data_IF_751883162744
#
_entry.id   IF_751883162744
#
_cell.length_a   1.000
_cell.length_b   1.000
_cell.length_c   1.000
_cell.angle_alpha   90.00
_cell.angle_beta   90.00
_cell.angle_gamma   90.00
#
_symmetry.space_group_name_H-M   'P 1'
#
loop_
_entity.id
_entity.type
_entity.pdbx_description
1 polymer ?
#
# COMPACT_ATOMS: atom_id res chain seq x y z
N UNK A 1 -1.47 18.03 3.80
CA UNK A 1 -1.25 18.91 4.86
C UNK A 1 -1.42 20.75 4.43
N UNK A 2 -0.67 20.80 3.56
CA UNK A 2 -0.66 22.16 2.47
C UNK A 2 -2.28 22.69 2.43
N UNK A 3 -2.80 21.95 1.98
CA UNK A 3 -4.26 21.99 1.57
C UNK A 3 -5.10 22.15 2.68
N UNK A 4 -5.16 21.45 3.85
CA UNK A 4 -6.23 21.34 5.35
C UNK A 4 -6.04 22.00 6.18
N UNK A 5 -4.21 22.22 6.56
CA UNK A 5 -3.62 22.81 7.59
C UNK A 5 -2.80 24.48 7.00
N UNK A 6 -2.28 24.53 5.83
CA UNK A 6 -1.99 25.40 5.39
C UNK A 6 -0.29 25.55 5.61
N UNK A 7 0.43 23.98 6.21
CA UNK A 7 1.46 23.81 6.52
C UNK A 7 2.57 23.92 4.98
N UNK A 8 3.43 24.34 4.57
CA UNK A 8 4.53 24.57 3.81
C UNK A 8 4.64 22.97 3.30
N UNK A 9 5.05 22.26 1.99
CA UNK A 9 5.16 21.18 1.70
C UNK A 9 6.70 21.14 1.96
N UNK A 10 7.16 21.97 1.72
CA UNK A 10 9.01 21.68 2.13
C UNK A 10 8.99 21.75 3.79
N UNK A 11 8.52 22.26 4.72
CA UNK A 11 8.15 22.34 6.25
C UNK A 11 7.62 20.34 6.62
N UNK A 12 6.80 20.50 6.11
CA UNK A 12 6.18 18.89 6.01
C UNK A 12 7.37 17.94 5.63
N UNK A 13 7.88 18.21 4.33
CA UNK A 13 8.89 17.18 3.84
C UNK A 13 10.11 16.90 4.74
N UNK A 14 10.69 18.00 5.35
CA UNK A 14 11.71 18.23 6.63
C UNK A 14 11.34 17.29 7.58
N UNK A 15 10.44 18.11 8.29
CA UNK A 15 9.65 17.20 9.48
C UNK A 15 9.27 15.94 9.58
N UNK A 16 9.12 15.52 8.29
CA UNK A 16 8.82 13.58 7.65
C UNK A 16 10.16 13.05 7.64
N UNK A 17 10.94 13.30 6.35
CA UNK A 17 12.56 13.42 6.99
C UNK A 17 13.17 13.14 8.17
N UNK A 18 13.06 14.18 8.88
CA UNK A 18 13.79 13.83 10.45
C UNK A 18 12.99 12.73 11.45
N UNK A 19 11.92 12.84 11.53
CA UNK A 19 10.80 11.64 11.77
C UNK A 19 11.54 10.15 11.00
N UNK A 20 11.55 10.30 9.96
CA UNK A 20 12.17 8.80 9.23
C UNK A 20 13.38 8.43 9.96
N UNK A 21 14.60 9.52 9.65
CA UNK A 21 15.67 9.55 10.23
C UNK A 21 16.13 9.04 11.71
N UNK A 22 14.86 9.05 12.41
CA UNK A 22 15.28 8.76 13.75
C UNK A 22 15.29 7.22 14.01
N UNK A 23 14.21 6.70 13.03
CA UNK A 23 13.67 5.25 13.01
C UNK A 23 14.79 4.67 12.00
N UNK A 24 15.04 4.85 10.99
CA UNK A 24 15.67 3.88 9.57
C UNK A 24 17.21 3.79 10.08
N UNK A 25 17.83 4.64 11.04
CA UNK A 25 19.47 4.74 11.09
C UNK A 25 19.30 4.02 12.52
N UNK A 26 18.49 3.61 13.04
CA UNK A 26 18.13 2.11 14.16
C UNK A 26 18.25 1.24 13.44
N UNK A 27 17.55 0.78 12.19
CA UNK A 27 17.96 -0.77 11.69
C UNK A 27 16.58 -1.17 11.69
N UNK A 28 16.28 -2.31 11.13
CA UNK A 28 15.05 -3.30 11.57
C UNK A 28 14.79 -3.43 12.44
N UNK A 29 14.93 -3.71 13.44
CA UNK A 29 14.62 -3.84 14.79
C UNK A 29 14.20 -2.28 15.38
N UNK A 30 14.57 -1.41 15.14
CA UNK A 30 13.50 -0.17 15.56
C UNK A 30 12.49 -0.09 14.87
N UNK A 31 12.92 -0.12 13.19
CA UNK A 31 11.79 0.03 11.84
C UNK A 31 10.53 -0.89 12.95
N UNK A 32 10.74 -2.07 12.96
CA UNK A 32 9.83 -3.39 13.26
C UNK A 32 8.77 -2.97 15.06
N UNK A 33 10.14 -2.46 15.87
CA UNK A 33 9.12 -2.00 17.06
C UNK A 33 7.97 -0.70 16.80
N UNK A 34 8.65 0.68 15.72
CA UNK A 34 7.39 1.59 15.26
C UNK A 34 6.17 1.08 14.61
N UNK A 35 6.75 0.15 13.56
CA UNK A 35 5.59 -0.12 12.76
C UNK A 35 4.57 -0.90 13.33
N UNK A 36 5.52 -2.08 14.38
CA UNK A 36 3.60 -2.87 15.57
C UNK A 36 3.17 -1.88 15.75
N UNK A 37 3.38 -0.50 16.28
CA UNK A 37 2.82 0.56 17.17
C UNK A 37 1.75 1.43 16.23
N UNK A 38 2.26 2.09 15.18
CA UNK A 38 1.73 2.56 14.11
C UNK A 38 0.83 1.81 13.13
N UNK A 39 1.36 0.75 12.58
CA UNK A 39 -0.08 0.31 11.94
C UNK A 39 -1.30 -0.35 12.44
N UNK A 40 -1.23 -0.90 13.23
CA UNK A 40 -2.33 -0.94 14.52
C UNK A 40 -3.39 0.36 14.17
N UNK A 41 -2.79 1.41 14.96
CA UNK A 41 -3.35 2.62 15.06
C UNK A 41 -3.93 3.13 14.34
N UNK A 42 -3.67 3.37 12.87
CA UNK A 42 -3.44 3.68 11.25
C UNK A 42 -4.88 3.03 10.80
N UNK A 43 -4.47 1.44 11.13
CA UNK A 43 -5.68 0.70 10.74
C UNK A 43 -7.46 1.24 11.46
N UNK A 44 -7.33 1.10 12.99
CA UNK A 44 -7.58 1.43 13.36
C UNK A 44 -8.64 2.96 13.48
N UNK A 45 -8.03 3.93 13.01
CA UNK A 45 -8.50 4.93 13.26
C UNK A 45 -8.79 5.51 11.13
N UNK A 46 -8.28 4.48 10.47
CA UNK A 46 -8.88 4.62 9.12
C UNK A 46 -10.34 3.85 8.98
N UNK A 47 -9.93 2.53 9.15
CA UNK A 47 -10.98 1.33 8.72
C UNK A 47 -12.22 1.59 9.92
N UNK A 48 -11.75 2.58 11.20
CA UNK A 48 -13.05 3.14 11.67
C UNK A 48 -14.31 4.00 11.67
N UNK A 49 -13.25 5.11 10.78
CA UNK A 49 -13.92 6.15 10.24
C UNK A 49 -14.68 5.33 8.65
N UNK A 50 -14.08 4.81 7.84
CA UNK A 50 -14.89 4.36 6.59
C UNK A 50 -15.83 3.46 7.32
N UNK A 51 -15.77 2.55 8.38
CA UNK A 51 -17.05 1.66 9.25
C UNK A 51 -18.11 2.58 9.20
N UNK A 52 -17.86 3.83 10.17
CA UNK A 52 -18.89 4.50 10.96
C UNK A 52 -19.72 5.11 9.13
N UNK A 53 -19.05 5.29 7.93
CA UNK A 53 -19.65 5.83 6.89
C UNK A 53 -20.37 4.79 6.36
N UNK A 54 -19.68 3.74 6.59
CA UNK A 54 -20.74 2.38 5.81
C UNK A 54 -21.80 1.98 6.55
N UNK A 55 -21.64 2.06 7.63
CA UNK A 55 -22.51 1.83 8.47
C UNK A 55 -24.14 2.60 8.60
N UNK A 56 -23.74 4.22 8.20
CA UNK A 56 -24.85 5.04 8.19
C UNK A 56 -25.49 5.10 6.70
N UNK A 57 -24.82 4.13 5.91
CA UNK A 57 -25.24 4.35 4.16
C UNK A 57 -25.28 2.79 3.86
N UNK A 58 -25.91 1.66 4.92
CA UNK A 58 -25.80 0.30 4.63
C UNK A 58 -26.76 0.18 3.20
N UNK A 59 -27.86 0.76 3.23
CA UNK A 59 -28.64 0.64 2.11
C UNK A 59 -28.04 0.66 0.41
N UNK A 60 -26.84 1.91 0.38
CA UNK A 60 -26.21 2.18 -0.79
C UNK A 60 -25.29 0.93 -0.89
N UNK A 61 -24.54 0.09 0.25
CA UNK A 61 -23.60 -0.76 -0.40
C UNK A 61 -23.99 -1.32 -1.48
N UNK A 62 -25.11 -2.69 -1.60
CA UNK A 62 -25.58 -3.27 -2.48
C UNK A 62 -25.31 -2.41 -4.12
N UNK A 63 -25.74 -1.13 -4.66
CA UNK A 63 -25.93 -0.36 -5.34
C UNK A 63 -24.05 0.31 -5.60
N UNK A 64 -23.48 0.26 -4.76
CA UNK A 64 -22.33 0.56 -4.75
C UNK A 64 -21.26 -0.84 -5.65
N UNK A 65 -21.55 -1.97 -5.28
CA UNK A 65 -20.83 -3.20 -5.65
C UNK A 65 -21.89 -3.40 -7.25
N UNK A 66 -23.12 -2.90 -7.20
CA UNK A 66 -23.41 -3.03 -8.52
C UNK A 66 -23.15 -1.91 -9.54
N UNK A 67 -22.49 -0.79 -9.14
CA UNK A 67 -21.85 0.23 -9.98
C UNK A 67 -20.69 0.09 -10.18
N UNK A 68 -19.64 -0.52 -9.28
CA UNK A 68 -18.44 -1.26 -9.40
C UNK A 68 -17.98 -2.11 -10.57
N UNK A 69 -19.18 -3.05 -10.50
CA UNK A 69 -19.56 -4.49 -11.50
C UNK A 69 -19.40 -3.93 -13.23
N UNK A 70 -20.38 -2.91 -12.77
CA UNK A 70 -21.29 -2.73 -14.25
C UNK A 70 -20.07 -1.88 -14.98
N UNK A 71 -19.44 -0.70 -14.38
CA UNK A 71 -18.30 0.10 -15.27
C UNK A 71 -17.33 -0.55 -15.09
N UNK A 72 -16.73 -1.97 -14.65
CA UNK A 72 -15.41 -2.60 -14.85
C UNK A 72 -16.09 -3.43 -16.09
N UNK A 73 -16.74 -3.85 -16.56
CA UNK A 73 -17.27 -5.33 -17.34
C UNK A 73 -18.45 -4.46 -18.52
N UNK A 74 -18.80 -3.05 -18.35
CA UNK A 74 -19.34 -2.51 -19.46
C UNK A 74 -18.58 -1.14 -20.24
N UNK A 75 -18.62 -1.68 -21.73
CA UNK A 75 -18.17 -0.48 -22.11
C UNK A 75 -19.13 0.72 -22.29
N UNK A 76 -18.45 2.16 -21.63
CA UNK A 76 -18.82 3.36 -22.28
C UNK A 76 -19.25 3.78 -23.55
N UNK A 77 -20.22 3.06 -23.91
CA UNK A 77 -20.17 3.75 -25.64
C UNK A 77 -19.59 5.13 -26.38
N UNK A 78 -18.53 4.72 -26.51
CA UNK A 78 -18.42 6.19 -27.41
C UNK A 78 -17.74 5.36 -29.07
N UNK A 79 -18.82 5.15 -29.70
CA UNK A 79 -19.23 4.83 -31.18
C UNK A 79 -18.18 3.73 -31.49
N UNK A 80 -18.20 2.86 -31.92
CA UNK A 80 -18.49 1.70 -32.90
C UNK A 80 -17.33 0.99 -32.90
N UNK A 81 -15.95 1.59 -32.55
CA UNK A 81 -14.94 0.51 -32.94
C UNK A 81 -13.68 0.48 -31.17
N UNK A 82 -14.01 1.13 -30.26
CA UNK A 82 -13.26 1.66 -29.47
C UNK A 82 -13.86 0.53 -28.01
N UNK A 83 -14.75 -0.27 -28.43
CA UNK A 83 -15.47 -0.73 -26.69
C UNK A 83 -14.61 -1.62 -26.05
N UNK A 84 -13.96 -2.34 -26.52
CA UNK A 84 -12.48 -3.12 -25.91
C UNK A 84 -11.71 -1.80 -24.86
N UNK A 85 -11.28 -0.66 -25.53
CA UNK A 85 -9.98 -0.11 -24.89
C UNK A 85 -10.70 0.75 -23.78
N UNK A 86 -11.62 0.88 -23.38
CA UNK A 86 -12.55 1.45 -22.22
C UNK A 86 -12.16 0.43 -21.00
N UNK A 87 -12.71 -0.51 -21.17
CA UNK A 87 -12.75 -2.17 -20.39
C UNK A 87 -11.07 -2.31 -20.16
N UNK A 88 -10.82 -2.21 -21.26
CA UNK A 88 -9.22 -2.62 -21.01
C UNK A 88 -8.02 -1.63 -19.75
N UNK A 89 -8.61 -0.65 -20.68
CA UNK A 89 -7.93 0.52 -19.37
C UNK A 89 -8.29 0.50 -18.18
N UNK A 90 -9.84 0.42 -17.97
CA UNK A 90 -10.52 0.41 -16.20
C UNK A 90 -9.03 -1.06 -15.93
N UNK A 91 -9.35 -1.95 -16.33
CA UNK A 91 -9.06 -3.13 -16.37
C UNK A 91 -7.21 -3.16 -15.51
N UNK A 92 -6.00 -2.46 -16.92
CA UNK A 92 -5.15 -2.02 -16.58
C UNK A 92 -4.51 -0.93 -15.60
N UNK A 93 -5.77 0.00 -15.30
CA UNK A 93 -5.36 0.55 -14.53
C UNK A 93 -5.82 0.30 -12.73
N UNK A 94 -6.44 -0.46 -13.08
CA UNK A 94 -7.26 -1.13 -11.68
C UNK A 94 -5.98 -2.15 -11.25
N UNK A 95 -5.75 -2.83 -12.15
CA UNK A 95 -4.26 -4.00 -11.72
C UNK A 95 -3.26 -3.19 -11.70
N UNK A 96 -3.01 -2.32 -12.04
CA UNK A 96 -1.30 -1.17 -12.09
C UNK A 96 -1.59 -0.77 -10.50
N UNK A 97 -2.81 0.03 -10.28
CA UNK A 97 -2.83 0.40 -8.57
C UNK A 97 -2.92 -0.78 -8.09
N UNK A 98 -3.78 -1.90 -8.40
CA UNK A 98 -3.96 -2.83 -6.88
C UNK A 98 -2.54 -3.44 -6.82
N UNK A 99 -1.49 -3.35 -7.60
CA UNK A 99 -0.34 -3.92 -7.74
C UNK A 99 0.71 -2.91 -6.93
N UNK A 100 0.80 -1.83 -6.96
CA UNK A 100 1.09 -0.61 -6.07
C UNK A 100 0.39 -0.50 -4.73
N UNK A 101 -0.80 -1.06 -4.27
CA UNK A 101 -0.96 -0.83 -2.95
C UNK A 101 -0.73 -2.25 -2.53
N UNK A 102 -0.67 -3.69 -2.64
CA UNK A 102 -0.39 -4.60 -2.20
C UNK A 102 0.84 -5.18 -2.17
N UNK A 103 1.73 -4.43 -3.58
CA UNK A 103 2.67 -4.87 -3.76
C UNK A 103 2.76 -6.66 -4.19
N UNK A 104 1.73 -7.26 -4.30
CA UNK A 104 1.67 -8.50 -5.51
C UNK A 104 2.64 -8.78 -6.41
N UNK A 105 3.49 -9.97 -6.45
CA UNK A 105 4.60 -9.99 -7.63
C UNK A 105 5.79 -9.31 -7.82
N UNK A 106 5.36 -8.34 -6.51
CA UNK A 106 6.93 -7.15 -6.97
C UNK A 106 7.80 -8.02 -5.89
N UNK A 107 8.22 -8.48 -5.02
CA UNK A 107 9.16 -9.28 -4.89
C UNK A 107 9.70 -8.54 -3.49
N UNK A 108 8.89 -7.29 -3.27
CA UNK A 108 9.50 -6.59 -1.89
C UNK A 108 9.16 -6.83 -0.84
N UNK A 109 7.63 -7.46 -0.50
CA UNK A 109 7.47 -8.40 0.72
C UNK A 109 8.17 -9.53 1.81
N UNK A 110 8.59 -9.74 0.61
CA UNK A 110 9.70 -11.77 1.13
C UNK A 110 10.61 -10.93 1.59
N UNK A 111 11.37 -9.35 1.36
CA UNK A 111 12.15 -8.95 2.01
C UNK A 111 12.12 -8.61 3.49
N UNK A 112 10.66 -8.08 3.88
CA UNK A 112 10.47 -7.62 5.42
C UNK A 112 10.36 -9.37 6.07
N UNK A 113 9.56 -10.37 5.17
CA UNK A 113 9.12 -11.60 6.05
C UNK A 113 10.82 -12.39 6.12
N UNK A 114 11.75 -12.07 5.50
CA UNK A 114 13.08 -12.99 5.65
C UNK A 114 13.68 -12.51 6.35
N UNK A 115 12.81 -11.47 7.46
CA UNK A 115 13.58 -11.09 8.25
C UNK A 115 12.96 -11.90 9.75
N UNK A 116 11.60 -12.56 9.73
CA UNK A 116 10.81 -13.12 10.79
C UNK A 116 11.86 -14.66 11.26
N UNK A 117 11.74 -14.37 12.50
CA UNK A 117 11.91 -15.43 12.92
C UNK A 117 11.26 -16.84 13.11
N UNK A 118 11.30 -17.24 12.45
CA UNK A 118 10.35 -18.65 11.61
C UNK A 118 11.72 -19.53 11.44
N UNK A 119 11.16 -21.21 11.90
CA UNK A 119 11.34 -22.13 11.61
C UNK A 119 10.89 -23.04 10.64
N UNK A 120 9.58 -22.00 9.79
CA UNK A 120 9.02 -22.94 9.04
C UNK A 120 8.74 -21.61 7.85
N UNK A 121 8.90 -21.73 6.60
CA UNK A 121 9.12 -20.62 6.04
C UNK A 121 7.43 -20.35 5.79
N UNK A 122 6.29 -21.59 5.00
CA UNK A 122 5.55 -21.59 4.65
C UNK A 122 4.62 -21.35 5.83
N UNK A 123 4.78 -21.28 6.88
CA UNK A 123 4.32 -20.28 8.20
C UNK A 123 4.18 -19.24 7.73
N UNK A 124 5.40 -18.05 7.64
CA UNK A 124 5.16 -16.98 7.30
C UNK A 124 5.02 -16.68 5.90
N UNK A 125 4.78 -17.69 5.36
CA UNK A 125 4.35 -16.93 4.19
C UNK A 125 2.77 -17.22 4.26
N UNK A 126 2.07 -17.52 5.22
CA UNK A 126 0.56 -17.62 5.27
C UNK A 126 0.59 -16.11 6.30
N UNK A 127 0.99 -15.49 6.95
CA UNK A 127 1.00 -14.86 7.86
C UNK A 127 1.35 -13.38 6.18
N UNK A 128 2.52 -13.48 5.67
CA UNK A 128 2.64 -12.58 3.88
C UNK A 128 1.73 -12.17 3.75
N UNK A 129 0.94 -13.64 3.37
CA UNK A 129 -0.44 -13.03 2.76
C UNK A 129 -2.12 -12.51 2.92
N UNK A 130 -1.55 -12.36 4.40
CA UNK A 130 -2.75 -11.16 4.84
C UNK A 130 -2.54 -9.93 4.64
N UNK A 131 -1.25 -9.57 4.42
CA UNK A 131 -0.73 -8.30 3.73
C UNK A 131 -1.81 -7.66 2.60
N UNK A 132 -1.90 -8.07 1.22
CA UNK A 132 -2.74 -7.76 0.12
C UNK A 132 -4.54 -7.90 0.58
N UNK A 133 -4.74 -8.64 1.42
CA UNK A 133 -6.25 -9.23 1.84
C UNK A 133 -6.32 -7.67 2.49
N UNK A 134 -5.89 -7.46 3.91
CA UNK A 134 -6.01 -6.36 4.88
C UNK A 134 -5.95 -5.03 4.03
N UNK A 135 -4.35 -4.59 3.01
CA UNK A 135 -4.74 -3.79 2.45
C UNK A 135 -5.86 -3.28 1.15
N UNK A 136 -6.24 -4.44 0.45
CA UNK A 136 -6.47 -4.08 -0.98
C UNK A 136 -8.30 -4.97 -1.03
N UNK A 137 -8.22 -6.00 -0.34
CA UNK A 137 -9.91 -6.32 0.15
C UNK A 137 -10.76 -5.88 1.09
N UNK A 138 -10.06 -5.35 2.19
CA UNK A 138 -10.70 -4.48 3.66
C UNK A 138 -9.94 -3.11 3.03
N UNK A 139 -9.40 -2.51 3.12
CA UNK A 139 -9.02 -0.87 3.23
C UNK A 139 -9.19 -0.39 2.36
N UNK A 140 -8.59 -0.55 0.73
CA UNK A 140 -9.10 -0.33 -0.57
C UNK A 140 -10.38 -0.20 -0.87
N UNK A 141 -10.84 -1.36 -0.86
CA UNK A 141 -12.41 -1.83 -0.67
C UNK A 141 -13.49 -0.91 0.05
N UNK A 142 -13.02 -0.57 1.22
CA UNK A 142 -13.98 0.11 2.25
C UNK A 142 -13.24 1.59 1.55
N UNK A 143 -12.60 2.18 1.37
CA UNK A 143 -12.45 3.62 0.32
C UNK A 143 -12.97 3.59 -0.76
N UNK A 144 -12.81 2.49 -1.53
CA UNK A 144 -13.27 2.67 -3.02
C UNK A 144 -15.53 3.25 -2.72
N UNK A 145 -16.11 2.20 -1.52
CA UNK A 145 -17.07 2.25 -1.15
C UNK A 145 -17.40 3.46 -0.95
N UNK A 146 -16.91 3.85 0.23
CA UNK A 146 -17.16 5.34 0.78
C UNK A 146 -17.07 6.60 -0.19
N UNK A 147 -15.89 6.40 -1.31
CA UNK A 147 -16.19 6.91 -2.58
C UNK A 147 -17.14 7.38 -3.37
N UNK A 148 -17.82 5.72 -3.58
CA UNK A 148 -19.55 5.70 -4.60
C UNK A 148 -20.40 6.12 -3.88
N UNK A 149 -20.39 5.68 -2.72
CA UNK A 149 -21.59 6.17 -1.93
C UNK A 149 -22.07 7.66 -1.74
N UNK A 150 -21.39 8.55 -1.25
CA UNK A 150 -20.69 9.97 -1.12
C UNK A 150 -21.13 10.49 -2.05
N UNK A 151 -20.95 10.11 -3.56
CA UNK A 151 -21.11 10.48 -4.77
C UNK A 151 -19.33 11.27 -4.96
N UNK A 152 -18.47 11.50 -3.96
CA UNK A 152 -17.39 12.11 -4.63
C UNK A 152 -16.46 12.04 -5.75
N UNK A 153 -16.98 10.55 -6.40
CA UNK A 153 -15.88 10.08 -7.74
C UNK A 153 -16.32 10.87 -8.61
N UNK A 154 -17.44 12.34 -9.01
CA UNK A 154 -17.52 12.82 -9.84
C UNK A 154 -17.15 14.13 -9.40
N UNK A 155 -16.63 14.66 -8.02
CA UNK A 155 -15.94 16.01 -8.03
C UNK A 155 -15.02 16.42 -8.80
N UNK A 156 -14.28 15.38 -9.73
CA UNK A 156 -13.35 16.11 -10.70
C UNK A 156 -11.89 16.04 -9.61
N UNK A 157 -11.78 15.50 -8.53
CA UNK A 157 -10.92 15.50 -7.38
C UNK A 157 -10.19 14.59 -7.63
N UNK A 158 -8.80 14.12 -7.59
CA UNK A 158 -7.71 13.04 -7.20
C UNK A 158 -7.17 12.90 -6.47
N UNK A 159 -6.53 11.04 -6.14
CA UNK A 159 -5.51 10.87 -5.16
C UNK A 159 -6.54 11.45 -3.80
N UNK A 160 -5.63 12.02 -2.94
CA UNK A 160 -5.68 12.14 -1.42
C UNK A 160 -6.75 13.09 -1.47
N UNK A 161 -6.78 14.28 -1.85
CA UNK A 161 -8.62 14.96 -1.59
C UNK A 161 -9.36 14.36 -1.66
N UNK A 162 -9.87 13.82 -2.94
CA UNK A 162 -10.67 12.69 -2.94
C UNK A 162 -11.14 11.92 -2.04
N UNK A 163 -10.44 11.39 -1.41
CA UNK A 163 -11.01 10.38 0.04
C UNK A 163 -10.94 11.45 1.46
N UNK A 164 -10.56 12.56 0.80
CA UNK A 164 -10.44 13.17 2.49
C UNK A 164 -11.89 13.77 1.67
N UNK A 165 -12.45 14.48 0.98
CA UNK A 165 -14.02 14.50 0.08
C UNK A 165 -15.20 13.47 0.64
N UNK A 166 -14.63 12.84 0.45
CA UNK A 166 -15.86 11.55 0.62
C UNK A 166 -15.78 11.07 1.91
N UNK A 167 -14.80 11.15 2.84
CA UNK A 167 -15.23 11.24 4.28
C UNK A 167 -15.63 12.36 4.86
N UNK A 168 -15.36 13.54 4.00
CA UNK A 168 -15.83 14.84 4.58
C UNK A 168 -17.90 14.58 4.45
N UNK A 169 -18.08 14.57 3.10
CA UNK A 169 -19.28 14.33 3.24
C UNK A 169 -19.99 13.02 3.67
N UNK A 170 -19.10 12.25 4.28
CA UNK A 170 -19.89 11.01 5.11
C UNK A 170 -19.69 11.16 5.92
N UNK A 171 -18.66 12.30 6.71
CA UNK A 171 -18.65 12.32 8.04
C UNK A 171 -18.27 14.01 8.18
N UNK A 172 -19.29 14.71 8.41
CA UNK A 172 -19.35 16.39 8.49
C UNK A 172 -18.34 16.57 9.43
N UNK A 173 -17.24 17.41 9.07
CA UNK A 173 -16.62 18.34 9.93
C UNK A 173 -15.51 16.79 10.67
N UNK A 174 -15.65 15.79 10.65
CA UNK A 174 -14.45 14.94 11.30
C UNK A 174 -13.81 13.83 9.92
N UNK A 175 -14.33 13.59 9.27
CA UNK A 175 -13.70 12.55 7.89
C UNK A 175 -12.98 13.34 7.35
N UNK A 176 -12.91 14.41 6.95
CA UNK A 176 -11.41 14.82 6.53
C UNK A 176 -10.34 15.06 7.21
N UNK A 177 -10.47 15.24 8.43
CA UNK A 177 -9.21 14.32 9.52
C UNK A 177 -8.70 13.07 9.63
N UNK A 178 -9.62 12.15 10.10
CA UNK A 178 -9.49 10.64 9.92
C UNK A 178 -8.62 10.81 8.33
N UNK A 179 -8.70 11.14 7.39
CA UNK A 179 -8.01 11.02 6.17
C UNK A 179 -6.60 11.96 6.16
N UNK A 180 -7.04 12.65 6.64
CA UNK A 180 -5.22 13.97 6.66
C UNK A 180 -4.46 13.05 7.60
N UNK A 181 -5.08 12.79 8.71
CA UNK A 181 -3.76 12.06 9.69
C UNK A 181 -4.01 11.07 9.53
N UNK A 182 -4.47 9.73 9.11
CA UNK A 182 -4.44 8.61 8.69
C UNK A 182 -3.61 9.04 6.99
N UNK A 183 -3.28 9.36 6.35
CA UNK A 183 -2.45 9.46 5.11
C UNK A 183 -1.53 9.86 5.62
N UNK A 184 -0.97 10.89 6.60
CA UNK A 184 0.32 11.09 7.44
C UNK A 184 1.17 9.46 7.99
N UNK A 185 0.11 8.75 8.28
CA UNK A 185 0.62 7.73 8.88
C UNK A 185 1.18 6.29 8.40
N UNK A 186 -0.02 6.76 7.26
CA UNK A 186 0.02 5.39 5.91
C UNK A 186 1.36 5.58 5.11
N UNK A 187 1.57 6.89 4.81
CA UNK A 187 2.63 7.52 3.77
C UNK A 187 4.05 7.32 4.73
N UNK A 188 4.10 7.18 6.37
CA UNK A 188 5.37 7.31 6.82
C UNK A 188 5.81 5.63 7.24
N UNK A 189 4.61 5.11 7.63
CA UNK A 189 4.62 3.53 7.45
C UNK A 189 5.20 3.09 6.06
N UNK A 190 4.77 3.81 4.85
CA UNK A 190 5.51 3.08 3.85
C UNK A 190 6.94 3.06 3.62
N UNK A 191 6.98 4.75 3.94
CA UNK A 191 8.69 5.06 4.08
C UNK A 191 9.75 4.50 4.84
N UNK A 192 8.90 3.84 5.59
CA UNK A 192 9.83 3.26 6.99
C UNK A 192 10.15 1.83 6.10
N UNK A 193 8.99 1.03 5.69
CA UNK A 193 9.46 -0.60 5.15
C UNK A 193 10.02 -0.30 3.86
N UNK A 194 9.81 0.79 2.76
CA UNK A 194 10.71 0.71 1.57
C UNK A 194 12.08 1.23 1.80
N UNK A 195 11.77 2.14 2.88
CA UNK A 195 13.45 2.31 3.01
C UNK A 195 14.52 1.24 3.62
N UNK A 196 13.44 -0.12 4.32
CA UNK A 196 14.31 -0.85 4.85
C UNK A 196 14.12 -2.06 3.43
N UNK A 197 13.36 -2.04 2.57
CA UNK A 197 13.72 -2.83 1.26
C UNK A 197 14.80 -2.47 0.58
N UNK A 198 14.97 -1.44 0.23
CA UNK A 198 16.18 -0.69 -0.38
C UNK A 198 17.09 -1.14 0.39
N UNK A 199 17.78 -0.72 1.68
CA UNK A 199 18.93 -1.68 2.69
C UNK A 199 19.09 -2.57 2.12
N UNK A 200 18.07 -3.38 2.08
CA UNK A 200 18.38 -5.02 2.06
C UNK A 200 18.89 -5.41 0.23
N UNK A 201 18.56 -4.65 -0.81
CA UNK A 201 19.10 -4.53 -1.75
C UNK A 201 20.33 -4.01 -1.67
N UNK A 202 20.62 -2.66 -1.61
CA UNK A 202 21.78 -1.88 -1.45
C UNK A 202 22.86 -3.30 -0.72
N UNK A 203 22.74 -3.61 0.15
CA UNK A 203 23.26 -4.71 1.20
C UNK A 203 24.05 -5.50 -0.08
N UNK A 204 22.52 -6.09 -0.72
CA UNK A 204 23.50 -7.26 -1.64
C UNK A 204 24.06 -7.08 -2.97
N UNK A 205 24.34 -5.25 -3.25
CA UNK A 205 24.71 -5.58 -4.42
C UNK A 205 26.14 -4.53 -4.02
N UNK A 206 25.99 -3.89 -2.74
CA UNK A 206 27.69 -2.84 -2.60
C UNK A 206 27.76 -3.33 -1.57
N UNK A 207 27.19 -3.76 -0.64
CA UNK A 207 27.88 -4.70 0.63
C UNK A 207 27.04 -3.93 2.09
N UNK A 208 27.77 -4.17 3.04
CA UNK A 208 26.76 -3.97 4.21
C UNK A 208 27.49 -2.52 4.65
N UNK A 209 28.75 -1.92 4.03
CA UNK A 209 29.37 -0.29 4.17
C UNK A 209 28.38 0.29 3.49
N UNK A 210 27.67 0.05 2.20
CA UNK A 210 27.18 1.15 1.59
C UNK A 210 25.39 1.28 2.46
N UNK A 211 24.80 0.60 3.03
CA UNK A 211 23.45 0.83 3.93
C UNK A 211 23.50 2.19 4.68
N UNK A 212 24.32 2.38 5.75
CA UNK A 212 24.56 3.85 5.84
C UNK A 212 24.26 4.87 5.02
N UNK A 213 25.08 5.06 3.66
CA UNK A 213 25.27 5.74 3.25
C UNK A 213 23.65 5.85 2.26
N UNK A 214 22.96 4.89 1.87
CA UNK A 214 22.11 4.15 1.28
C UNK A 214 20.67 5.24 2.19
N UNK A 215 20.66 4.68 3.51
CA UNK A 215 19.74 5.63 4.71
C UNK A 215 19.54 7.19 4.66
N UNK A 216 20.60 7.85 4.21
CA UNK A 216 20.67 9.22 4.35
C UNK A 216 20.67 9.49 2.83
N UNK A 217 20.75 8.91 2.05
CA UNK A 217 20.28 9.85 0.53
C UNK A 217 18.85 9.50 0.58
N UNK A 218 18.46 8.09 1.12
CA UNK A 218 16.68 7.96 1.43
C UNK A 218 16.17 9.38 1.97
N UNK A 219 16.56 9.45 3.54
CA UNK A 219 16.22 10.44 4.16
C UNK A 219 15.99 11.87 3.10
N UNK A 220 17.20 12.69 2.54
CA UNK A 220 17.49 13.53 2.07
C UNK A 220 16.46 13.84 0.66
N UNK A 221 16.07 12.57 0.24
CA UNK A 221 14.92 12.78 -0.78
C UNK A 221 13.89 13.13 -0.61
N UNK A 222 13.24 12.71 1.00
CA UNK A 222 11.64 12.74 1.37
C UNK A 222 11.46 14.24 1.05
N UNK A 223 12.19 14.99 1.63
CA UNK A 223 11.76 16.69 1.08
C UNK A 223 11.44 16.82 -0.22
N UNK A 224 12.30 16.22 -1.24
CA UNK A 224 12.21 16.82 -2.89
C UNK A 224 11.21 15.94 -3.28
N UNK A 225 10.67 15.15 -2.67
CA UNK A 225 9.52 13.89 -3.02
C UNK A 225 8.27 14.91 -3.21
N UNK A 226 7.95 15.58 -1.88
CA UNK A 226 6.75 16.62 -1.61
C UNK A 226 7.00 18.18 -2.68
N UNK A 227 7.69 18.00 -3.72
CA UNK A 227 7.83 18.89 -4.43
C UNK A 227 7.92 18.17 -6.25
N UNK A 228 7.32 16.96 -6.33
CA UNK A 228 7.32 16.35 -7.63
C UNK A 228 5.98 16.17 -7.96
N UNK A 229 5.65 15.95 -9.09
CA UNK A 229 4.36 16.04 -9.86
C UNK A 229 3.75 14.57 -9.10
N UNK A 230 2.05 14.48 -8.62
CA UNK A 230 1.88 13.11 -8.52
C UNK A 230 2.18 12.31 -9.89
N UNK A 231 1.66 12.60 -11.37
CA UNK A 231 1.87 12.10 -12.53
C UNK A 231 3.35 11.35 -12.72
N UNK A 232 4.15 11.82 -12.66
CA UNK A 232 5.57 11.84 -12.86
C UNK A 232 5.91 10.59 -12.01
N UNK A 233 5.44 10.83 -10.73
CA UNK A 233 5.80 10.04 -9.34
C UNK A 233 5.07 8.54 -9.27
N UNK A 234 3.69 8.26 -9.97
CA UNK A 234 2.61 7.45 -10.86
C UNK A 234 3.79 6.77 -11.81
N UNK A 235 3.87 7.27 -12.87
CA UNK A 235 4.54 7.02 -14.16
C UNK A 235 6.06 6.69 -13.84
N UNK A 236 6.80 6.76 -13.02
CA UNK A 236 7.95 6.37 -12.67
C UNK A 236 7.97 5.06 -12.05
N UNK A 237 6.95 4.96 -10.98
CA UNK A 237 6.97 3.83 -9.83
C UNK A 237 6.23 3.00 -10.85
N UNK A 238 5.48 2.80 -11.86
CA UNK A 238 5.23 1.69 -12.52
C UNK A 238 5.94 1.11 -13.46
N UNK A 239 7.32 1.86 -14.33
CA UNK A 239 8.24 1.60 -14.57
C UNK A 239 9.10 1.13 -13.79
N UNK A 240 9.66 1.24 -12.40
CA UNK A 240 10.48 0.62 -11.33
C UNK A 240 9.86 -0.49 -10.97
N UNK A 241 8.35 -0.85 -10.52
CA UNK A 241 7.75 -2.18 -9.92
C UNK A 241 7.90 -2.69 -11.33
N UNK A 242 7.59 -1.88 -12.26
CA UNK A 242 7.63 -3.51 -13.48
C UNK A 242 9.12 -4.47 -13.64
N UNK A 243 10.02 -3.51 -13.37
CA UNK A 243 11.35 -4.04 -13.01
C UNK A 243 11.73 -4.56 -12.35
N UNK A 244 10.96 -4.28 -11.26
CA UNK A 244 11.23 -5.20 -10.01
C UNK A 244 10.51 -7.02 -10.38
N UNK A 245 9.06 -6.57 -10.55
CA UNK A 245 8.19 -7.78 -10.85
C UNK A 245 9.05 -8.81 -11.99
N UNK A 246 9.25 -8.18 -13.12
CA UNK A 246 9.87 -8.88 -14.12
C UNK A 246 10.69 -10.40 -13.65
N UNK A 247 12.32 -9.89 -12.85
CA UNK A 247 12.87 -11.06 -12.40
C UNK A 247 12.26 -11.80 -11.45
N UNK A 248 11.47 -11.29 -10.68
CA UNK A 248 10.96 -12.15 -9.15
C UNK A 248 9.77 -12.86 -9.75
N UNK A 249 9.05 -12.36 -10.74
CA UNK A 249 8.07 -13.55 -11.48
C UNK A 249 8.65 -14.57 -12.13
N UNK A 250 9.42 -14.55 -12.98
CA UNK A 250 10.71 -15.69 -13.71
C UNK A 250 10.93 -16.37 -12.27
N UNK A 251 11.74 -16.08 -11.29
CA UNK A 251 11.85 -16.97 -10.42
C UNK A 251 10.88 -17.65 -9.53
N UNK A 252 9.72 -17.08 -9.39
CA UNK A 252 8.58 -17.58 -8.44
C UNK A 252 8.00 -18.46 -9.88
N UNK A 253 8.26 -18.33 -10.87
CA UNK A 253 7.58 -19.63 -11.57
C UNK A 253 8.52 -20.63 -11.83
N UNK A 254 9.87 -20.41 -11.98
CA UNK A 254 11.18 -21.53 -11.73
C UNK A 254 11.33 -22.11 -10.39
N UNK A 255 10.39 -21.71 -9.16
CA UNK A 255 10.64 -22.19 -8.08
C UNK A 255 9.53 -22.72 -7.47
N UNK A 256 8.51 -22.60 -8.10
CA UNK A 256 6.79 -23.15 -8.56
C UNK A 256 7.40 -24.43 -7.42
N UNK A 257 7.88 -25.36 -7.80
CA UNK A 257 7.42 -26.86 -7.87
C UNK A 257 8.45 -27.00 -6.20
N UNK A 258 9.15 -26.01 -6.02
CA UNK A 258 9.77 -26.08 -4.39
C UNK A 258 9.08 -25.50 -3.71
N UNK A 259 8.39 -24.28 -3.37
CA UNK A 259 7.33 -23.78 -3.01
C UNK A 259 6.18 -24.88 -2.70
N UNK A 260 5.36 -25.46 -3.85
CA UNK A 260 4.12 -26.71 -3.67
C UNK A 260 5.10 -27.89 -2.90
N UNK A 261 6.16 -28.59 -3.21
CA UNK A 261 6.69 -29.52 -2.26
C UNK A 261 7.00 -29.12 -0.45
N UNK A 262 7.71 -27.86 -0.46
CA UNK A 262 7.35 -27.23 1.28
C UNK A 262 6.16 -27.16 1.71
N UNK A 263 4.93 -26.53 0.54
CA UNK A 263 3.77 -26.51 1.24
C UNK A 263 3.10 -27.91 1.78
N UNK A 264 3.17 -28.95 0.62
CA UNK A 264 2.72 -30.28 1.10
C UNK A 264 3.52 -30.78 2.12
N UNK A 265 4.65 -30.64 2.37
CA UNK A 265 5.40 -31.17 3.43
C UNK A 265 4.68 -30.18 4.40
N UNK A 266 4.32 -29.63 4.78
CA UNK A 266 4.44 -28.52 5.69
C UNK A 266 3.03 -29.03 6.38
N UNK A 267 1.86 -29.36 5.78
CA UNK A 267 0.32 -29.25 6.00
C UNK A 267 0.37 -31.06 6.33
N UNK A 268 1.43 -32.16 5.87
CA UNK A 268 0.91 -33.43 5.88
C UNK A 268 1.75 -33.33 6.93
N UNK A 269 2.31 -32.41 8.45
CA UNK A 269 3.07 -32.86 9.28
C UNK A 269 2.13 -31.85 10.62
N UNK A 270 1.61 -32.75 11.56
CA UNK A 270 1.12 -32.41 12.68
C UNK A 270 1.78 -30.27 12.76
N UNK A 271 0.99 -29.72 13.02
CA UNK A 271 0.93 -28.13 13.91
C UNK A 271 1.63 -27.89 14.87
N UNK A 272 3.02 -27.96 14.90
CA UNK A 272 3.53 -27.36 16.25
C UNK A 272 3.49 -25.82 16.69
N UNK A 273 2.83 -25.51 18.14
CA UNK A 273 2.43 -24.19 18.29
C UNK A 273 4.01 -23.71 18.23
N UNK A 274 4.09 -22.06 17.87
CA UNK A 274 5.16 -21.35 17.83
C UNK A 274 5.83 -21.41 19.39
N UNK A 275 6.73 -22.15 19.59
CA UNK A 275 7.40 -21.65 20.90
C UNK A 275 8.13 -20.16 20.75
N UNK A 276 7.74 -19.24 21.83
CA UNK A 276 8.14 -17.81 21.69
C UNK A 276 9.39 -18.42 22.14
N UNK A 277 10.55 -17.70 21.40
CA UNK A 277 12.04 -17.52 21.35
C UNK A 277 12.44 -16.22 22.03
#
# INVERSE_FOLDING_TARGET
>A
LEENLNIPSFLTGICIAALVALVIIGGIKRIGKVASRIVPFMCVLYVGGALIILFLNLDKIPWAFGLILKHAFTPTSAAGGFLGATVSQTISFGVARGLFSNEAGLGSASIAHSAAKTSEPVREGMVAMLGPFVDTLVICSMTALVIIITGAWSSGLTSSPLSAEAFNIGLPGYGKWIVTFGLVFFAYSTMLTWSYYGDRATEYILGSKAVMPYRWIFVLLIPVGAYVKIDFVWLFTDITNGLMAFPNLIGILGLSGVGAKMLKDYLSREQKPVRRI
#
